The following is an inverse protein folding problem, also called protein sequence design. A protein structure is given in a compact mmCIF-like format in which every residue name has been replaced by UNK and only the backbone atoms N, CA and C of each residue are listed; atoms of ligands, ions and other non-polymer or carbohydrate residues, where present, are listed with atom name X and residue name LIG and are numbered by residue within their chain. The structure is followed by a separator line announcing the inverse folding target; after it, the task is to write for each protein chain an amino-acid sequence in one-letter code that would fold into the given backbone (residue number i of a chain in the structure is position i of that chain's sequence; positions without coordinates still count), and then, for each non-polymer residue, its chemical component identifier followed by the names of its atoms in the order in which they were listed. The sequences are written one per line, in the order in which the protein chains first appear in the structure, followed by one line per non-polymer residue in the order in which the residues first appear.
data_IF_096210471515
#
_entry.id   IF_096210471515
#
_cell.length_a   1.000
_cell.length_b   1.000
_cell.length_c   1.000
_cell.angle_alpha   90.00
_cell.angle_beta   90.00
_cell.angle_gamma   90.00
#
_symmetry.space_group_name_H-M   'P 1'
#
loop_
_entity.id
_entity.type
_entity.pdbx_description
1 polymer ?
#
# COMPACT_ATOMS: atom_id res chain seq x y z
N UNK A 1 -22.45 31.81 -31.15
CA UNK A 1 -22.51 31.81 -29.92
C UNK A 1 -23.40 31.10 -29.20
N UNK A 2 -22.69 30.64 -28.62
CA UNK A 2 -23.41 29.09 -27.71
C UNK A 2 -23.20 29.80 -26.35
N UNK A 3 -25.00 28.80 -25.84
CA UNK A 3 -24.65 29.19 -24.21
C UNK A 3 -25.49 27.21 -24.30
N UNK A 4 -24.65 25.82 -23.74
CA UNK A 4 -24.90 24.92 -23.47
C UNK A 4 -25.04 25.19 -21.48
N UNK A 5 -25.28 25.25 -21.23
CA UNK A 5 -25.39 25.22 -19.44
C UNK A 5 -25.63 23.94 -19.45
N UNK A 6 -24.79 22.81 -18.46
CA UNK A 6 -24.70 21.88 -17.98
C UNK A 6 -25.25 21.77 -16.22
N UNK A 7 -26.38 21.61 -16.22
CA UNK A 7 -26.75 21.19 -14.88
C UNK A 7 -26.88 20.30 -14.33
N UNK A 8 -25.76 19.77 -13.69
CA UNK A 8 -25.43 18.82 -12.90
C UNK A 8 -25.88 18.39 -11.25
N UNK A 9 -27.07 17.97 -11.19
CA UNK A 9 -28.06 17.49 -10.64
C UNK A 9 -27.59 16.38 -9.31
N UNK A 10 -27.10 16.43 -8.27
CA UNK A 10 -26.21 15.60 -7.17
C UNK A 10 -27.69 15.39 -6.02
N UNK A 11 -28.15 14.94 -6.29
CA UNK A 11 -29.10 14.47 -5.08
C UNK A 11 -30.10 13.45 -5.34
N UNK A 12 -29.70 12.21 -4.81
CA UNK A 12 -30.40 11.52 -3.80
C UNK A 12 -30.12 10.34 -2.54
N UNK A 13 -29.98 10.69 -1.93
CA UNK A 13 -29.59 9.49 -0.60
C UNK A 13 -31.11 8.74 -0.40
N UNK A 14 -31.06 8.03 -0.60
CA UNK A 14 -32.30 7.27 0.19
C UNK A 14 -32.05 5.84 0.86
N UNK A 15 -32.21 5.74 1.97
CA UNK A 15 -32.19 4.27 2.77
C UNK A 15 -33.32 3.58 2.59
N UNK A 16 -33.10 2.35 2.37
CA UNK A 16 -34.21 0.97 2.79
C UNK A 16 -34.15 -0.12 1.82
N UNK A 17 -33.97 -1.19 2.23
CA UNK A 17 -34.36 -1.77 3.71
C UNK A 17 -34.26 -3.59 2.98
N UNK A 18 -33.98 -4.55 3.66
CA UNK A 18 -33.71 -6.14 3.55
C UNK A 18 -34.44 -6.62 2.40
N UNK A 19 -33.14 -7.87 2.23
CA UNK A 19 -33.81 -9.10 1.74
C UNK A 19 -32.44 -9.92 2.17
N UNK A 20 -32.71 -11.03 3.32
CA UNK A 20 -32.08 -12.26 3.65
C UNK A 20 -31.66 -12.96 2.34
N UNK A 21 -30.44 -12.96 1.84
CA UNK A 21 -30.16 -14.33 0.97
C UNK A 21 -28.85 -15.16 1.39
N UNK A 22 -29.39 -16.27 1.92
CA UNK A 22 -28.49 -17.37 2.08
C UNK A 22 -27.68 -17.80 0.97
N UNK A 23 -26.58 -17.37 0.62
CA UNK A 23 -25.80 -17.83 -0.51
C UNK A 23 -25.07 -19.15 0.38
N UNK A 24 -25.30 -20.14 -0.48
CA UNK A 24 -24.78 -21.40 -0.37
C UNK A 24 -23.60 -21.46 -1.29
N UNK A 25 -22.07 -21.20 -0.23
CA UNK A 25 -20.73 -21.72 -0.67
C UNK A 25 -21.22 -22.72 -1.35
N UNK A 26 -20.68 -23.24 -2.80
CA UNK A 26 -19.98 -24.21 -3.08
C UNK A 26 -18.57 -24.45 -2.46
N UNK A 27 -17.99 -25.62 -1.97
CA UNK A 27 -16.92 -26.04 -1.90
C UNK A 27 -16.02 -26.36 -3.71
N UNK A 28 -14.80 -26.53 -3.21
CA UNK A 28 -13.52 -26.45 -4.26
C UNK A 28 -13.30 -25.54 -5.54
N UNK A 29 -11.66 -25.50 -4.67
CA UNK A 29 -10.56 -25.88 -5.65
C UNK A 29 -9.11 -25.23 -5.03
N UNK A 30 -8.68 -26.39 -4.72
CA UNK A 30 -7.25 -26.31 -3.80
C UNK A 30 -6.55 -26.12 -5.21
N UNK A 31 -5.99 -24.83 -5.10
CA UNK A 31 -4.46 -24.56 -6.08
C UNK A 31 -3.08 -25.27 -5.04
N UNK A 32 -3.03 -26.42 -5.72
CA UNK A 32 -1.88 -26.76 -5.04
C UNK A 32 -0.44 -26.48 -6.02
N UNK A 33 0.14 -25.30 -5.43
CA UNK A 33 1.11 -24.44 -6.35
C UNK A 33 2.58 -25.41 -5.65
N UNK A 34 2.88 -26.74 -6.39
CA UNK A 34 3.77 -27.42 -5.98
C UNK A 34 5.11 -26.80 -6.87
N UNK A 35 5.87 -25.82 -6.00
CA UNK A 35 7.47 -25.94 -6.42
C UNK A 35 8.25 -26.59 -6.16
N UNK A 36 9.08 -27.24 -7.36
CA UNK A 36 10.42 -28.24 -7.37
C UNK A 36 11.27 -27.56 -6.49
N UNK A 37 12.14 -28.06 -5.31
CA UNK A 37 13.32 -27.40 -5.43
C UNK A 37 14.40 -27.58 -6.06
N UNK A 38 14.97 -26.36 -6.50
CA UNK A 38 16.37 -26.12 -6.71
C UNK A 38 17.08 -26.00 -5.82
N UNK A 39 17.79 -27.50 -5.94
CA UNK A 39 19.21 -27.62 -5.16
C UNK A 39 20.88 -27.38 -5.74
N UNK A 40 21.50 -26.23 -5.48
CA UNK A 40 22.48 -25.66 -5.43
C UNK A 40 23.20 -25.54 -4.10
N UNK A 41 23.66 -26.52 -3.69
CA UNK A 41 25.39 -26.90 -3.89
C UNK A 41 26.22 -26.32 -3.15
N UNK A 42 26.53 -26.37 -2.23
CA UNK A 42 27.53 -25.75 -1.02
C UNK A 42 28.93 -25.91 -2.40
N UNK A 43 30.25 -24.80 -2.02
CA UNK A 43 31.59 -24.51 -2.16
C UNK A 43 31.94 -23.85 -1.24
N UNK A 44 33.03 -23.83 -0.38
CA UNK A 44 33.55 -22.95 0.35
C UNK A 44 34.81 -21.68 0.19
N UNK A 45 34.72 -20.96 1.29
CA UNK A 45 36.48 -20.29 1.46
C UNK A 45 36.97 -19.86 0.64
N UNK A 46 37.27 -18.38 0.36
CA UNK A 46 38.70 -17.72 0.81
C UNK A 46 38.18 -16.38 1.49
N UNK A 47 39.43 -16.35 2.68
CA UNK A 47 39.27 -14.66 3.08
C UNK A 47 40.55 -14.00 2.54
N UNK A 48 40.69 -12.20 3.76
CA UNK A 48 41.89 -11.65 2.80
C UNK A 48 41.41 -10.38 2.38
N UNK A 49 40.82 -9.51 3.28
CA UNK A 49 41.86 -8.33 3.66
C UNK A 49 41.80 -6.36 2.61
N UNK A 50 40.91 -5.67 3.43
CA UNK A 50 41.64 -4.82 3.76
C UNK A 50 41.51 -3.45 3.21
N UNK A 51 40.63 -2.44 3.56
CA UNK A 51 41.23 -0.84 3.54
C UNK A 51 41.69 0.11 2.29
N UNK A 52 40.68 1.14 1.74
CA UNK A 52 41.41 2.50 1.87
C UNK A 52 40.02 3.02 1.92
N UNK A 53 40.32 4.16 2.66
CA UNK A 53 39.81 5.68 3.20
C UNK A 53 40.31 6.41 2.01
N UNK A 54 39.06 7.40 1.75
CA UNK A 54 39.59 8.96 1.49
C UNK A 54 38.03 9.76 0.96
N UNK A 55 37.23 10.06 2.31
CA UNK A 55 37.23 11.39 2.63
C UNK A 55 37.15 13.11 1.33
N UNK A 56 36.42 14.27 1.42
CA UNK A 56 36.12 14.89 1.35
C UNK A 56 35.72 15.67 0.00
N UNK A 57 35.26 16.76 -0.69
CA UNK A 57 34.30 17.62 0.24
C UNK A 57 33.62 18.21 -1.09
N UNK A 58 32.41 19.22 -0.73
CA UNK A 58 31.88 20.52 -0.67
C UNK A 58 30.84 20.75 -1.77
N UNK A 59 29.95 20.80 -1.21
CA UNK A 59 28.66 21.84 -1.44
C UNK A 59 29.85 23.38 -1.54
N UNK A 60 29.06 25.07 -2.12
CA UNK A 60 28.13 25.33 -3.16
C UNK A 60 28.35 26.67 -3.11
N UNK A 61 27.05 27.13 -3.78
CA UNK A 61 27.76 28.65 -3.99
C UNK A 61 27.56 28.38 -5.80
N UNK A 62 26.94 29.62 -6.65
CA UNK A 62 26.11 30.80 -6.57
C UNK A 62 26.09 32.13 -7.61
N UNK A 63 24.94 32.85 -7.86
CA UNK A 63 24.86 33.73 -8.99
C UNK A 63 24.27 33.70 -10.27
N UNK A 64 23.38 33.65 -10.78
CA UNK A 64 22.43 35.53 -10.61
C UNK A 64 23.83 36.88 -11.29
N UNK A 65 23.61 36.53 -12.30
CA UNK A 65 23.64 38.18 -13.34
C UNK A 65 23.57 37.91 -14.88
N UNK A 66 23.02 38.45 -15.39
CA UNK A 66 22.03 39.89 -15.60
C UNK A 66 22.73 40.54 -16.84
N UNK A 67 21.83 40.67 -18.05
CA UNK A 67 21.73 41.95 -18.95
C UNK A 67 22.73 42.10 -19.63
N UNK A 68 22.75 41.82 -20.93
CA UNK A 68 22.41 43.12 -21.81
C UNK A 68 22.18 42.97 -23.17
N UNK A 69 21.90 43.13 -24.18
CA UNK A 69 21.77 43.78 -25.35
C UNK A 69 22.70 42.96 -26.55
N UNK A 70 21.97 42.88 -27.82
CA UNK A 70 22.26 43.50 -29.19
C UNK A 70 23.62 42.94 -29.83
N UNK A 71 23.43 42.12 -30.67
CA UNK A 71 24.46 42.40 -32.00
C UNK A 71 23.14 41.52 -32.95
N UNK A 72 23.11 42.02 -34.06
CA UNK A 72 22.54 41.57 -35.59
C UNK A 72 23.37 41.38 -35.92
N UNK A 73 23.75 40.32 -36.45
CA UNK A 73 24.10 39.32 -37.84
C UNK A 73 23.17 38.24 -38.46
N UNK A 74 22.97 38.27 -39.83
CA UNK A 74 22.05 37.51 -40.25
C UNK A 74 22.90 36.98 -40.72
N UNK A 75 22.82 35.20 -40.78
CA UNK A 75 23.08 34.37 -41.46
C UNK A 75 22.35 32.99 -41.67
N UNK A 76 22.28 33.03 -43.39
CA UNK A 76 21.04 32.12 -43.72
C UNK A 76 21.45 30.53 -43.25
N UNK A 77 20.36 30.42 -41.93
CA UNK A 77 20.01 28.58 -42.01
C UNK A 77 18.89 28.38 -42.60
N UNK A 78 18.85 27.62 -43.48
CA UNK A 78 17.41 26.55 -43.86
C UNK A 78 16.69 26.40 -42.91
N UNK A 79 15.10 26.56 -42.89
CA UNK A 79 13.96 25.92 -42.06
C UNK A 79 14.15 24.62 -41.94
N UNK A 80 14.94 23.68 -41.04
CA UNK A 80 15.19 22.44 -40.73
C UNK A 80 13.34 21.83 -40.77
N UNK A 81 13.65 20.65 -42.16
CA UNK A 81 12.21 20.05 -42.59
C UNK A 81 11.44 20.19 -41.03
N UNK A 82 9.72 20.51 -41.60
CA UNK A 82 9.00 20.18 -41.03
C UNK A 82 9.01 19.01 -40.84
N UNK A 83 9.22 18.30 -39.37
CA UNK A 83 9.57 17.07 -38.90
C UNK A 83 7.96 16.83 -39.13
N UNK A 84 7.38 16.12 -39.84
CA UNK A 84 5.72 15.38 -39.79
C UNK A 84 6.36 14.61 -38.91
N UNK A 85 5.28 15.69 -37.45
CA UNK A 85 4.69 14.97 -36.20
C UNK A 85 3.90 14.29 -36.72
N UNK A 86 4.72 12.96 -36.66
CA UNK A 86 3.99 11.76 -37.06
C UNK A 86 2.76 11.62 -36.10
N UNK A 87 1.79 12.16 -36.11
CA UNK A 87 0.60 11.72 -35.44
C UNK A 87 0.56 10.64 -35.19
N UNK A 88 0.86 9.82 -34.25
CA UNK A 88 -0.09 8.72 -33.27
C UNK A 88 -0.75 8.76 -33.07
N UNK A 89 -2.12 9.52 -33.79
CA UNK A 89 -3.58 9.10 -33.71
C UNK A 89 -4.10 7.77 -34.44
N UNK A 90 -3.45 6.80 -33.94
CA UNK A 90 -3.90 5.83 -33.60
C UNK A 90 -5.35 5.75 -33.27
N UNK A 91 -6.46 6.02 -33.69
CA UNK A 91 -7.83 6.49 -33.59
C UNK A 91 -8.03 5.44 -32.26
N UNK A 92 -8.15 6.79 -31.33
CA UNK A 92 -8.81 5.97 -29.86
C UNK A 92 -9.57 5.22 -29.94
N UNK A 93 -10.73 5.38 -30.41
CA UNK A 93 -12.05 4.62 -31.26
C UNK A 93 -11.26 3.11 -31.35
N UNK A 94 -10.43 3.14 -32.37
CA UNK A 94 -10.03 1.44 -32.49
C UNK A 94 -9.15 0.94 -31.73
N UNK A 95 -8.51 1.80 -31.04
CA UNK A 95 -7.85 0.96 -29.79
C UNK A 95 -8.84 0.48 -28.11
N UNK A 96 -9.98 1.78 -28.08
CA UNK A 96 -10.83 1.69 -27.55
C UNK A 96 -11.60 0.21 -27.94
N UNK A 97 -11.99 -0.25 -28.62
CA UNK A 97 -12.44 -1.28 -29.24
C UNK A 97 -11.72 -2.55 -28.64
N UNK A 98 -10.71 -2.54 -28.97
CA UNK A 98 -9.72 -3.73 -28.70
C UNK A 98 -9.50 -3.58 -27.22
N UNK A 99 -9.54 -2.87 -26.12
CA UNK A 99 -9.65 -2.93 -25.27
C UNK A 99 -11.14 -3.62 -24.77
N UNK A 100 -11.92 -2.90 -24.98
CA UNK A 100 -13.17 -3.67 -24.98
C UNK A 100 -13.32 -5.31 -25.31
N UNK A 101 -12.68 -5.51 -25.88
CA UNK A 101 -12.82 -6.93 -26.29
C UNK A 101 -11.86 -7.63 -25.54
N UNK A 102 -10.78 -7.01 -24.98
CA UNK A 102 -10.12 -7.37 -24.15
C UNK A 102 -10.50 -8.02 -22.47
N UNK A 103 -11.33 -6.85 -22.12
CA UNK A 103 -11.65 -6.71 -21.07
C UNK A 103 -13.18 -6.84 -20.82
N UNK A 104 -13.94 -7.84 -19.78
CA UNK A 104 -15.32 -8.16 -19.79
C UNK A 104 -15.69 -7.00 -18.82
N UNK A 105 -15.99 -5.99 -19.40
CA UNK A 105 -17.11 -5.07 -18.98
C UNK A 105 -18.54 -4.56 -18.28
N UNK A 106 -18.94 -3.81 -17.74
CA UNK A 106 -20.52 -4.10 -17.63
C UNK A 106 -21.14 -3.17 -18.74
N UNK A 107 -22.12 -3.45 -19.07
CA UNK A 107 -22.64 -2.29 -19.84
C UNK A 107 -23.49 -0.87 -19.69
N UNK A 108 -22.92 -0.47 -18.68
CA UNK A 108 -23.32 0.21 -18.48
C UNK A 108 -21.86 1.13 -18.27
N UNK A 109 -21.06 0.60 -18.14
CA UNK A 109 -19.30 0.80 -18.18
C UNK A 109 -18.69 0.93 -19.67
N UNK A 110 -19.35 -0.03 -20.67
CA UNK A 110 -19.14 0.03 -21.73
C UNK A 110 -19.64 1.24 -22.47
N UNK A 111 -21.01 1.76 -22.12
CA UNK A 111 -21.08 3.20 -22.77
C UNK A 111 -20.77 4.05 -22.22
N UNK A 112 -19.88 4.40 -21.27
CA UNK A 112 -19.40 5.62 -20.63
C UNK A 112 -17.88 5.32 -21.15
N UNK A 113 -17.23 4.40 -21.51
CA UNK A 113 -15.75 4.21 -22.07
C UNK A 113 -16.10 4.67 -23.31
N UNK A 114 -17.21 4.44 -24.45
CA UNK A 114 -17.83 4.65 -25.63
C UNK A 114 -17.51 6.24 -25.77
N UNK A 115 -18.20 6.72 -24.68
CA UNK A 115 -18.37 7.97 -24.65
C UNK A 115 -17.03 8.98 -24.13
N UNK A 116 -16.17 8.58 -23.75
CA UNK A 116 -15.27 8.77 -23.32
C UNK A 116 -13.87 8.89 -24.13
N UNK A 117 -13.94 7.95 -25.15
CA UNK A 117 -13.27 7.93 -26.48
C UNK A 117 -14.02 8.51 -27.67
N UNK A 118 -15.05 8.89 -27.60
CA UNK A 118 -15.53 9.99 -28.24
C UNK A 118 -15.59 11.40 -27.87
N UNK A 119 -14.49 12.03 -26.62
CA UNK A 119 -14.43 13.13 -26.06
C UNK A 119 -13.53 13.36 -26.87
N UNK A 120 -13.62 14.72 -27.93
CA UNK A 120 -13.19 15.20 -29.15
C UNK A 120 -11.76 16.12 -28.54
N UNK A 121 -11.43 16.09 -27.21
CA UNK A 121 -10.18 16.73 -26.97
C UNK A 121 -9.48 16.74 -26.05
N UNK A 122 -8.05 15.84 -26.62
CA UNK A 122 -7.33 14.95 -25.72
C UNK A 122 -6.93 15.64 -24.28
N UNK A 123 -6.89 16.90 -24.01
CA UNK A 123 -6.73 17.65 -22.77
C UNK A 123 -7.83 17.49 -22.05
N UNK A 124 -8.91 17.33 -22.45
CA UNK A 124 -10.02 17.53 -21.50
C UNK A 124 -10.01 15.51 -20.56
N UNK A 125 -9.55 14.69 -22.04
CA UNK A 125 -9.58 13.61 -21.51
C UNK A 125 -8.57 12.93 -20.36
N UNK A 126 -7.49 13.64 -20.62
CA UNK A 126 -6.72 13.97 -19.89
C UNK A 126 -6.80 13.97 -18.01
N UNK A 127 -7.34 15.71 -18.03
CA UNK A 127 -8.13 15.93 -16.89
C UNK A 127 -9.19 15.16 -16.26
N UNK A 128 -9.81 14.63 -17.20
CA UNK A 128 -10.71 13.53 -16.60
C UNK A 128 -10.45 12.62 -15.87
N UNK A 129 -9.14 11.91 -17.08
CA UNK A 129 -8.45 10.32 -15.91
C UNK A 129 -7.64 10.72 -14.73
N UNK A 130 -7.14 12.10 -14.59
CA UNK A 130 -6.64 12.81 -13.53
C UNK A 130 -7.67 12.71 -12.30
N UNK A 131 -8.27 13.38 -12.76
CA UNK A 131 -9.51 13.62 -11.51
C UNK A 131 -10.18 12.23 -11.01
N UNK A 132 -10.46 11.13 -12.33
CA UNK A 132 -10.81 9.88 -11.71
C UNK A 132 -9.47 9.18 -10.90
N UNK A 133 -8.30 9.39 -11.28
CA UNK A 133 -6.94 9.03 -10.58
C UNK A 133 -7.07 9.32 -8.86
N UNK A 134 -7.34 11.28 -8.74
CA UNK A 134 -7.81 11.67 -7.12
C UNK A 134 -8.60 10.72 -6.54
N UNK A 135 -10.06 10.47 -7.36
CA UNK A 135 -11.11 9.83 -6.63
C UNK A 135 -10.83 9.05 -6.03
N UNK A 136 -9.87 7.89 -6.66
CA UNK A 136 -9.67 6.78 -6.49
C UNK A 136 -8.70 6.76 -5.65
N UNK A 137 -7.91 7.33 -4.93
CA UNK A 137 -6.65 7.89 -4.02
C UNK A 137 -7.26 8.23 -3.09
N UNK A 138 -8.73 9.14 -3.03
CA UNK A 138 -9.18 9.60 -1.87
C UNK A 138 -10.44 8.34 -1.40
N UNK A 139 -10.54 7.31 -2.33
CA UNK A 139 -11.25 6.08 -1.88
C UNK A 139 -10.61 5.09 -1.04
N UNK A 140 -9.22 4.99 -1.81
CA UNK A 140 -8.25 4.53 -1.22
C UNK A 140 -8.00 4.91 -0.15
N UNK A 141 -7.82 5.95 0.70
CA UNK A 141 -7.64 6.72 1.82
C UNK A 141 -8.58 6.00 2.41
N UNK A 142 -9.69 6.29 2.31
CA UNK A 142 -10.79 5.68 3.05
C UNK A 142 -10.79 4.27 3.51
N UNK A 143 -10.81 3.55 2.42
CA UNK A 143 -10.43 1.83 2.48
C UNK A 143 -9.16 1.79 3.44
N UNK A 144 -8.07 2.97 3.14
CA UNK A 144 -6.97 2.51 4.18
C UNK A 144 -7.00 3.30 5.75
N UNK A 145 -8.33 3.92 6.13
CA UNK A 145 -7.84 4.01 7.55
C UNK A 145 -8.10 2.16 8.35
N UNK A 146 -6.83 1.90 8.12
CA UNK A 146 -6.46 0.85 9.02
C UNK A 146 -7.52 0.40 10.29
N UNK A 147 -8.70 -0.49 9.77
CA UNK A 147 -9.24 -0.94 10.20
C UNK A 147 -8.35 -1.57 11.67
N UNK A 148 -8.16 -0.66 12.78
CA UNK A 148 -7.89 -0.10 14.11
C UNK A 148 -8.06 -2.26 14.63
N UNK A 149 -6.93 -3.03 14.32
CA UNK A 149 -6.63 -4.54 14.64
C UNK A 149 -7.09 -4.73 15.93
N UNK A 150 -8.31 -4.91 16.52
CA UNK A 150 -8.25 -5.20 18.01
C UNK A 150 -7.78 -6.08 18.56
N UNK A 151 -7.19 -6.67 19.85
CA UNK A 151 -7.31 -7.65 20.25
C UNK A 151 -8.64 -8.28 20.79
N UNK A 152 -8.41 -9.35 20.40
CA UNK A 152 -10.04 -10.59 20.86
C UNK A 152 -9.57 -10.39 22.48
N UNK A 153 -10.83 -10.33 23.33
CA UNK A 153 -11.24 -10.10 24.46
C UNK A 153 -11.12 -11.77 24.95
N UNK A 154 -10.76 -12.61 24.03
CA UNK A 154 -10.17 -14.13 24.62
C UNK A 154 -8.84 -13.96 24.68
N UNK A 155 -8.41 -13.40 23.50
CA UNK A 155 -6.64 -13.29 23.12
C UNK A 155 -6.07 -12.76 24.91
N UNK A 156 -7.19 -11.42 25.09
CA UNK A 156 -6.50 -10.60 26.57
C UNK A 156 -6.75 -11.90 27.80
N UNK A 157 -7.88 -12.36 27.59
CA UNK A 157 -7.88 -13.48 29.23
C UNK A 157 -6.61 -14.38 28.99
N UNK A 158 -6.53 -14.95 27.79
CA UNK A 158 -5.22 -16.05 26.87
C UNK A 158 -3.62 -15.15 28.23
N UNK A 159 -3.34 -13.70 27.52
CA UNK A 159 -2.48 -13.06 27.95
C UNK A 159 -2.29 -12.87 29.53
N UNK A 160 -3.55 -12.72 29.73
CA UNK A 160 -3.45 -12.37 31.48
C UNK A 160 -3.04 -13.55 31.99
N UNK A 161 -3.69 -14.70 31.75
CA UNK A 161 -3.05 -16.37 32.36
C UNK A 161 -1.77 -16.47 32.43
N UNK A 162 -1.29 -15.74 30.95
CA UNK A 162 0.31 -16.68 30.62
C UNK A 162 1.12 -15.44 31.28
N UNK A 163 1.14 -14.34 31.54
CA UNK A 163 1.34 -12.73 32.38
C UNK A 163 1.12 -13.49 33.67
N UNK A 164 0.79 -13.95 34.23
CA UNK A 164 0.45 -14.70 35.67
C UNK A 164 1.43 -15.35 36.04
N UNK A 165 1.33 -16.86 35.06
CA UNK A 165 2.05 -17.87 34.93
C UNK A 165 3.71 -17.61 34.77
N UNK A 166 3.81 -17.08 34.14
CA UNK A 166 5.36 -16.46 34.08
C UNK A 166 5.91 -15.42 35.26
N UNK A 167 4.99 -14.65 35.90
CA UNK A 167 5.21 -13.90 37.20
C UNK A 167 5.50 -15.13 38.43
N UNK A 168 4.78 -16.06 38.14
CA UNK A 168 4.71 -16.97 39.51
C UNK A 168 5.76 -18.16 39.03
N UNK A 169 6.45 -17.92 37.80
CA UNK A 169 7.68 -19.00 37.56
C UNK A 169 8.78 -18.69 38.53
N UNK A 170 9.15 -20.01 39.26
CA UNK A 170 10.35 -19.73 40.02
C UNK A 170 11.71 -19.97 38.68
N UNK A 171 11.66 -20.17 37.83
CA UNK A 171 12.91 -19.80 37.10
C UNK A 171 13.02 -18.30 36.85
N UNK A 172 11.84 -17.54 36.85
CA UNK A 172 12.47 -16.03 37.07
C UNK A 172 13.71 -15.57 37.33
N UNK A 173 14.74 -15.49 37.82
CA UNK A 173 15.53 -14.88 38.50
C UNK A 173 15.50 -13.14 38.75
N UNK A 174 14.92 -12.71 37.78
CA UNK A 174 14.85 -11.38 37.36
C UNK A 174 13.75 -11.19 36.32
N UNK A 175 13.05 -9.88 36.75
CA UNK A 175 12.35 -8.96 35.94
C UNK A 175 12.77 -7.91 34.88
N UNK A 176 14.12 -8.21 34.38
CA UNK A 176 14.90 -7.02 33.64
C UNK A 176 14.76 -7.19 32.02
N UNK A 177 14.14 -6.58 30.97
CA UNK A 177 15.00 -7.22 29.76
C UNK A 177 13.45 -7.23 29.24
N UNK A 178 13.37 -7.64 28.03
CA UNK A 178 12.25 -7.97 26.95
C UNK A 178 11.46 -9.22 27.13
N UNK A 179 10.92 -8.72 28.51
CA UNK A 179 9.48 -9.84 29.35
C UNK A 179 8.68 -10.50 28.38
N UNK A 180 8.31 -9.19 27.83
CA UNK A 180 7.07 -9.25 26.53
C UNK A 180 7.23 -10.46 25.53
N UNK A 181 8.48 -9.86 24.97
CA UNK A 181 8.70 -10.94 24.13
C UNK A 181 9.11 -12.37 24.42
N UNK A 182 9.62 -12.73 25.31
CA UNK A 182 9.28 -14.45 26.01
C UNK A 182 8.38 -14.29 26.19
N UNK A 183 7.15 -13.96 26.99
CA UNK A 183 5.84 -14.09 26.85
C UNK A 183 4.68 -14.62 25.54
N UNK A 184 4.84 -13.84 24.55
CA UNK A 184 4.86 -13.71 23.32
C UNK A 184 5.47 -15.10 22.38
N UNK A 185 6.78 -15.24 23.05
CA UNK A 185 7.06 -16.67 22.34
C UNK A 185 6.77 -17.74 22.74
N UNK A 186 6.78 -17.77 24.66
CA UNK A 186 6.16 -19.06 25.09
C UNK A 186 4.47 -19.31 24.42
N UNK A 187 3.94 -18.00 24.24
CA UNK A 187 2.72 -18.00 23.92
C UNK A 187 2.61 -19.00 22.03
N UNK A 188 3.37 -18.70 21.73
CA UNK A 188 3.41 -19.26 19.70
C UNK A 188 3.97 -20.50 19.91
N UNK A 189 4.74 -21.15 20.98
CA UNK A 189 5.15 -22.44 21.17
C UNK A 189 4.56 -23.08 21.82
N UNK A 190 3.38 -22.80 22.38
CA UNK A 190 1.97 -23.17 22.82
C UNK A 190 1.10 -23.56 21.95
N UNK A 191 1.15 -22.92 20.87
CA UNK A 191 0.01 -22.43 19.57
C UNK A 191 -1.06 -22.03 20.62
N UNK A 192 -1.08 -21.13 21.47
CA UNK A 192 -2.02 -19.83 21.52
C UNK A 192 -3.19 -19.59 20.38
N UNK A 193 -4.37 -20.00 19.87
CA UNK A 193 -5.41 -19.65 19.46
C UNK A 193 -6.05 -18.32 19.70
N UNK A 194 -5.37 -17.88 18.24
CA UNK A 194 -5.53 -16.16 17.97
C UNK A 194 -4.59 -15.37 17.59
N UNK A 195 -3.52 -15.91 17.92
CA UNK A 195 -2.17 -15.23 17.73
C UNK A 195 -1.80 -14.48 16.32
N UNK A 196 -1.60 -13.47 16.36
CA UNK A 196 -1.32 -12.87 14.87
C UNK A 196 0.38 -13.71 14.22
N UNK A 197 -0.46 -14.24 13.08
CA UNK A 197 0.71 -14.76 12.16
C UNK A 197 1.90 -13.40 12.42
N UNK A 198 3.35 -13.89 11.98
CA UNK A 198 4.67 -13.32 12.00
C UNK A 198 4.96 -11.93 11.39
N UNK A 199 3.61 -12.16 10.01
CA UNK A 199 3.54 -12.11 8.99
C UNK A 199 3.38 -10.53 8.90
N UNK A 200 2.55 -10.12 10.12
CA UNK A 200 2.39 -8.85 10.20
C UNK A 200 2.64 -8.21 11.48
N UNK A 201 3.76 -7.32 11.13
CA UNK A 201 4.30 -6.82 12.56
C UNK A 201 4.01 -5.81 13.55
N UNK A 202 2.71 -5.63 12.72
CA UNK A 202 2.00 -4.20 13.50
C UNK A 202 0.97 -5.26 14.46
N UNK A 203 -0.05 -6.10 14.21
CA UNK A 203 -0.54 -6.25 15.47
C UNK A 203 0.51 -7.34 16.22
N UNK A 204 1.68 -7.48 16.28
CA UNK A 204 2.45 -8.48 16.70
C UNK A 204 2.59 -7.20 17.84
N UNK A 205 3.07 -6.36 17.34
CA UNK A 205 3.63 -5.01 18.14
C UNK A 205 2.50 -4.30 19.61
N UNK A 206 1.02 -4.66 18.70
CA UNK A 206 0.27 -4.18 19.63
C UNK A 206 -0.16 -5.61 20.79
N UNK A 207 0.26 -6.67 20.52
CA UNK A 207 -0.24 -7.95 21.87
C UNK A 207 1.19 -7.63 22.05
N UNK A 208 2.43 -7.28 21.82
CA UNK A 208 3.25 -7.14 23.03
C UNK A 208 3.09 -5.64 23.99
N UNK A 209 2.33 -5.06 23.50
CA UNK A 209 1.87 -3.46 24.07
C UNK A 209 1.22 -4.03 25.10
N UNK A 210 0.04 -4.96 24.77
CA UNK A 210 -1.06 -5.11 25.86
C UNK A 210 -0.26 -6.28 26.89
N UNK A 211 0.76 -6.92 26.41
CA UNK A 211 1.29 -7.91 27.66
C UNK A 211 2.20 -7.00 28.28
N UNK A 212 3.21 -6.34 27.81
CA UNK A 212 3.78 -5.56 28.30
C UNK A 212 3.10 -4.13 29.59
N UNK A 213 1.74 -4.06 29.18
CA UNK A 213 0.25 -3.39 30.13
C UNK A 213 0.30 -3.88 31.36
N UNK A 214 0.15 -5.48 31.51
CA UNK A 214 -0.29 -6.14 31.98
C UNK A 214 0.74 -6.99 33.04
N UNK A 215 2.03 -7.11 32.96
CA UNK A 215 3.30 -7.54 33.46
C UNK A 215 3.16 -5.96 33.94
N UNK A 216 3.52 -5.38 33.70
CA UNK A 216 3.24 -3.94 35.00
C UNK A 216 2.51 -3.68 35.62
N UNK A 217 0.89 -4.21 34.84
CA UNK A 217 0.10 -3.93 36.30
C UNK A 217 0.11 -4.49 37.21
N UNK A 218 0.52 -5.91 36.92
CA UNK A 218 0.50 -7.06 38.12
C UNK A 218 2.53 -6.59 38.66
N UNK A 219 2.53 -5.71 38.29
CA UNK A 219 3.82 -5.69 39.35
C UNK A 219 3.71 -4.43 40.44
N UNK A 220 3.00 -3.54 39.94
CA UNK A 220 2.59 -2.58 40.74
C UNK A 220 1.97 -3.27 41.96
N UNK A 221 0.84 -4.14 41.66
CA UNK A 221 -0.16 -4.88 42.57
C UNK A 221 0.96 -5.71 43.66
N UNK A 222 1.79 -6.28 43.23
CA UNK A 222 2.67 -6.84 43.99
C UNK A 222 3.37 -6.03 44.90
N UNK A 223 3.87 -5.13 44.53
CA UNK A 223 4.58 -4.16 45.22
C UNK A 223 4.26 -3.43 46.28
N UNK A 224 2.59 -3.19 46.00
CA UNK A 224 1.65 -2.30 47.13
C UNK A 224 1.31 -3.26 48.55
N UNK A 225 1.74 -4.37 48.17
CA UNK A 225 0.86 -5.51 49.01
C UNK A 225 2.32 -6.00 50.42
#
# INVERSE_FOLDING_TARGET
MANLTFDYNFNNRASSSDSDTALIYPEDHFFNFTQPLGSSQLAPDQPIDSNSTNTQTETPSGLWNGTSEDSTNNDSISPPNTATFVSYATSLGNFGKMVKCSIPLSTSSEAKFDLYCETIDPDERHALQYALSLETLDLLKDIHKPGRWVVSEDLKKMIIMYCKAFLLSPTITSYRGNCSERVLKAMTELNVNGLPSEKNPLHISEVITCISQQLTSFRSVMKSK
#
